data_IF_290476496510
#
_entry.id   IF_290476496510
#
_cell.length_a   1.000
_cell.length_b   1.000
_cell.length_c   1.000
_cell.angle_alpha   90.00
_cell.angle_beta   90.00
_cell.angle_gamma   90.00
#
_symmetry.space_group_name_H-M   'P 1'
#
loop_
_entity.id
_entity.type
_entity.pdbx_description
1 polymer ?
#
# COMPACT_ATOMS: atom_id res chain seq x y z
N UNK A 1 -3.19 10.44 -1.66
CA UNK A 1 -2.24 9.97 -1.62
C UNK A 1 -1.68 10.44 -0.35
N UNK A 2 -1.28 11.80 0.32
CA UNK A 2 -1.03 12.06 1.73
C UNK A 2 -1.14 11.26 3.40
N UNK A 3 -2.54 10.43 2.92
CA UNK A 3 -3.26 9.57 3.83
C UNK A 3 -1.99 8.23 3.74
N UNK A 4 -2.40 7.95 2.54
CA UNK A 4 -1.11 6.11 1.88
C UNK A 4 0.33 6.39 2.38
N UNK A 5 0.91 7.66 2.09
CA UNK A 5 2.21 7.95 2.24
C UNK A 5 2.63 7.92 4.12
N UNK A 6 1.46 8.69 4.83
CA UNK A 6 1.71 8.17 6.01
C UNK A 6 1.74 6.52 6.38
N UNK A 7 1.04 5.85 6.00
CA UNK A 7 0.45 4.36 6.33
C UNK A 7 2.03 3.33 5.81
N UNK A 8 2.71 3.82 4.73
CA UNK A 8 3.42 3.55 3.98
C UNK A 8 5.11 3.99 4.71
N UNK A 9 4.75 4.71 5.60
CA UNK A 9 6.28 5.66 6.22
C UNK A 9 5.85 5.06 7.50
N UNK A 10 4.76 4.76 8.46
CA UNK A 10 4.16 3.59 9.35
C UNK A 10 4.49 2.07 9.52
N UNK A 11 4.45 1.78 8.16
CA UNK A 11 4.14 0.36 8.27
C UNK A 11 5.61 -0.33 8.36
N UNK A 12 5.84 0.73 7.11
CA UNK A 12 7.38 0.53 6.58
C UNK A 12 8.66 0.33 7.27
N UNK A 13 8.48 0.70 8.41
CA UNK A 13 9.01 1.24 9.84
C UNK A 13 9.37 -0.55 10.32
N UNK A 14 8.06 -0.60 10.85
CA UNK A 14 7.32 -1.68 11.32
C UNK A 14 7.52 -3.35 10.70
N UNK A 15 8.04 -3.41 9.05
CA UNK A 15 8.22 -4.68 8.90
C UNK A 15 9.32 -5.35 9.47
N UNK A 16 10.30 -4.45 9.64
CA UNK A 16 11.68 -5.46 10.26
C UNK A 16 11.44 -6.15 11.51
N UNK A 17 11.18 -5.11 12.23
CA UNK A 17 10.42 -5.80 13.67
C UNK A 17 9.58 -6.75 13.78
N UNK A 18 8.58 -6.69 12.80
CA UNK A 18 7.57 -7.89 12.42
C UNK A 18 8.62 -8.99 12.07
N UNK A 19 9.09 -9.19 11.01
CA UNK A 19 10.35 -9.99 10.60
C UNK A 19 11.02 -10.73 11.45
N UNK A 20 11.29 -10.27 12.14
CA UNK A 20 12.01 -10.64 13.20
C UNK A 20 11.69 -11.40 14.81
N UNK A 21 10.84 -10.51 14.69
CA UNK A 21 9.97 -10.95 16.71
C UNK A 21 8.73 -11.54 16.55
N UNK A 22 7.81 -11.10 15.31
CA UNK A 22 6.42 -11.34 15.01
C UNK A 22 6.58 -12.76 14.19
N UNK A 23 7.23 -13.21 13.18
CA UNK A 23 7.28 -14.26 12.28
C UNK A 23 8.72 -14.84 12.81
N UNK A 24 9.83 -14.09 13.07
CA UNK A 24 11.23 -14.93 13.92
C UNK A 24 11.64 -15.43 12.59
N UNK A 25 11.94 -15.10 11.38
CA UNK A 25 12.48 -14.72 10.54
C UNK A 25 14.35 -14.58 10.37
N UNK A 26 15.16 -15.36 10.14
CA UNK A 26 16.92 -15.19 10.03
C UNK A 26 16.73 -13.97 8.99
N UNK A 27 17.77 -13.29 9.29
CA UNK A 27 18.44 -12.14 7.96
C UNK A 27 18.33 -12.72 6.73
N UNK A 28 19.05 -13.96 6.65
CA UNK A 28 18.82 -14.18 5.13
C UNK A 28 17.83 -14.16 4.73
N UNK A 29 16.71 -14.98 5.50
CA UNK A 29 15.27 -15.12 4.84
C UNK A 29 14.94 -13.62 4.76
N UNK A 30 15.34 -12.81 5.21
CA UNK A 30 14.60 -11.69 5.39
C UNK A 30 15.35 -10.59 3.83
N UNK A 31 16.98 -10.93 3.66
CA UNK A 31 17.29 -10.60 2.56
C UNK A 31 16.79 -11.10 1.11
N UNK A 32 15.68 -12.15 0.90
CA UNK A 32 15.09 -12.43 -0.28
C UNK A 32 14.06 -11.24 -0.43
N UNK A 33 13.63 -10.31 0.13
CA UNK A 33 12.00 -9.71 -0.20
C UNK A 33 11.98 -8.81 -0.45
N UNK A 34 12.93 -8.00 -0.98
CA UNK A 34 13.53 -7.11 -1.88
C UNK A 34 13.29 -7.85 -2.91
N UNK A 35 13.46 -9.17 -3.59
CA UNK A 35 13.63 -9.62 -4.96
C UNK A 35 12.39 -10.78 -5.04
N UNK A 36 12.19 -10.49 -4.06
CA UNK A 36 10.38 -11.62 -4.21
C UNK A 36 9.32 -10.90 -4.70
N UNK A 37 9.60 -8.70 -3.59
CA UNK A 37 8.77 -7.86 -3.90
C UNK A 37 8.43 -7.07 -5.16
N UNK A 38 10.18 -7.50 -5.93
CA UNK A 38 10.32 -6.91 -7.26
C UNK A 38 9.54 -7.69 -8.54
N UNK A 39 9.25 -8.35 -8.20
CA UNK A 39 8.45 -9.25 -8.98
C UNK A 39 6.50 -9.14 -9.32
N UNK A 40 6.23 -8.99 -8.27
CA UNK A 40 4.92 -8.70 -8.60
C UNK A 40 4.63 -6.95 -8.69
N UNK A 41 5.85 -6.43 -8.28
CA UNK A 41 5.67 -4.80 -9.03
C UNK A 41 5.43 -4.66 -10.17
N UNK A 42 6.73 -5.39 -10.71
CA UNK A 42 7.34 -5.16 -12.03
C UNK A 42 6.40 -6.01 -13.01
N UNK A 43 5.14 -7.12 -12.79
CA UNK A 43 4.07 -7.57 -13.01
C UNK A 43 3.31 -6.62 -13.07
N UNK A 44 2.64 -5.73 -12.12
CA UNK A 44 1.71 -4.66 -12.35
C UNK A 44 2.42 -3.60 -13.11
N UNK A 45 3.48 -2.85 -13.12
CA UNK A 45 4.01 -2.33 -14.47
C UNK A 45 3.39 -2.86 -15.78
N UNK A 46 3.57 -3.99 -15.94
CA UNK A 46 3.27 -4.56 -17.25
C UNK A 46 1.13 -4.86 -17.68
N UNK A 47 0.81 -4.92 -16.40
CA UNK A 47 -0.62 -5.63 -16.52
C UNK A 47 -1.66 -4.22 -15.73
N UNK A 48 -1.37 -3.14 -15.30
CA UNK A 48 -2.23 -2.20 -14.68
C UNK A 48 -3.01 -1.99 -15.49
N UNK A 49 -2.23 -1.27 -16.91
CA UNK A 49 -3.08 -0.47 -17.96
C UNK A 49 -3.91 -1.08 -18.31
N UNK A 50 -3.57 -2.58 -19.17
CA UNK A 50 -4.46 -3.47 -20.06
C UNK A 50 -5.30 -3.90 -19.05
N UNK A 51 -5.54 -4.43 -18.01
CA UNK A 51 -6.54 -4.71 -16.79
C UNK A 51 -7.58 -3.66 -16.51
N UNK A 52 -7.17 -2.28 -16.75
CA UNK A 52 -8.10 -1.63 -16.75
C UNK A 52 -8.57 -0.77 -18.05
N UNK A 53 -8.34 -1.53 -19.10
CA UNK A 53 -8.94 -1.07 -20.50
C UNK A 53 -10.58 -0.96 -20.22
N UNK A 54 -11.28 -0.02 -20.83
CA UNK A 54 -12.53 -0.22 -21.07
C UNK A 54 -13.54 -0.15 -19.75
N UNK A 55 -12.61 0.47 -18.56
CA UNK A 55 -13.11 0.44 -17.37
C UNK A 55 -12.97 1.64 -16.73
N UNK A 56 -13.94 2.52 -15.90
CA UNK A 56 -13.11 3.96 -15.58
C UNK A 56 -12.18 3.41 -14.54
N UNK A 57 -10.87 4.22 -15.19
CA UNK A 57 -9.69 4.34 -14.06
C UNK A 57 -9.39 4.57 -12.58
N UNK A 58 -10.45 5.14 -12.46
CA UNK A 58 -11.14 5.57 -10.87
C UNK A 58 -11.53 4.35 -10.31
N UNK A 59 -12.69 4.03 -10.32
CA UNK A 59 -13.19 3.12 -9.78
C UNK A 59 -12.49 1.47 -9.81
N UNK A 60 -11.62 1.10 -10.90
CA UNK A 60 -10.72 0.03 -11.07
C UNK A 60 -9.83 0.35 -10.07
N UNK A 61 -8.74 1.43 -10.10
CA UNK A 61 -7.84 1.47 -8.67
C UNK A 61 -8.78 1.49 -7.65
N UNK A 62 -9.89 2.26 -6.86
CA UNK A 62 -10.74 1.78 -6.06
C UNK A 62 -10.80 0.01 -5.48
N UNK A 63 -11.24 -0.48 -6.51
CA UNK A 63 -11.78 -1.85 -6.59
C UNK A 63 -10.19 -2.53 -5.96
N UNK A 64 -8.90 -2.14 -6.54
CA UNK A 64 -8.09 -2.46 -6.46
C UNK A 64 -7.55 -2.39 -4.95
N UNK A 65 -8.06 -0.87 -4.90
CA UNK A 65 -7.16 -0.62 -2.91
C UNK A 65 -8.18 -1.39 -2.03
N UNK A 66 -9.48 -1.52 -2.51
CA UNK A 66 -10.46 -2.34 -1.48
C UNK A 66 -10.21 -3.79 -1.37
N UNK A 67 -9.70 -4.37 -2.59
CA UNK A 67 -9.50 -5.84 -2.20
C UNK A 67 -8.47 -6.05 -1.72
N UNK A 68 -7.02 -5.23 -1.38
CA UNK A 68 -5.87 -4.56 -1.21
C UNK A 68 -6.23 -4.51 0.55
N UNK A 69 -7.16 -3.73 1.02
CA UNK A 69 -7.63 -3.16 2.28
C UNK A 69 -7.55 -4.37 3.13
N UNK A 70 -7.77 -5.76 2.31
CA UNK A 70 -8.29 -6.93 3.29
C UNK A 70 -6.91 -8.22 3.30
N UNK A 71 -6.57 -8.56 1.57
CA UNK A 71 -5.33 -8.83 1.33
C UNK A 71 -3.68 -8.26 2.20
N UNK A 72 -3.36 -7.48 2.66
CA UNK A 72 -2.40 -6.62 3.59
C UNK A 72 -2.42 -7.16 4.69
N UNK A 73 -3.49 -6.74 5.52
CA UNK A 73 -3.41 -7.04 6.74
C UNK A 73 -3.61 -8.59 7.54
N UNK A 74 -4.15 -9.16 6.30
CA UNK A 74 -4.63 -10.94 6.56
C UNK A 74 -3.90 -11.75 7.23
N UNK A 75 -2.54 -12.01 7.01
CA UNK A 75 -1.67 -12.90 7.91
C UNK A 75 -1.70 -12.63 9.45
N UNK A 76 -1.75 -10.92 9.43
CA UNK A 76 -1.82 -10.63 10.95
C UNK A 76 -3.06 -10.83 11.32
N UNK A 77 -3.89 -10.86 11.02
CA UNK A 77 -5.50 -10.96 11.48
C UNK A 77 -5.81 -12.51 11.58
N UNK A 78 -5.19 -13.27 10.59
CA UNK A 78 -5.23 -14.76 10.95
C UNK A 78 -4.23 -14.95 12.00
N UNK A 79 -2.88 -15.04 12.09
CA UNK A 79 -2.23 -15.00 13.33
C UNK A 79 -2.64 -14.50 14.70
N UNK A 80 -3.38 -13.66 14.91
CA UNK A 80 -3.89 -12.75 16.41
C UNK A 80 -5.10 -13.59 16.33
N UNK A 81 -6.08 -14.07 15.60
CA UNK A 81 -7.25 -14.80 15.64
C UNK A 81 -6.73 -16.46 16.22
N UNK A 82 -5.84 -17.05 15.51
CA UNK A 82 -5.40 -18.33 16.00
C UNK A 82 -5.31 -19.18 17.33
N UNK A 83 -4.96 -17.65 18.35
CA UNK A 83 -5.24 -18.32 19.63
C UNK A 83 -6.44 -18.60 20.21
N UNK A 84 -7.75 -18.05 19.41
CA UNK A 84 -9.11 -18.16 19.81
C UNK A 84 -9.62 -19.33 19.03
N UNK A 85 -9.33 -19.79 17.91
CA UNK A 85 -10.05 -20.84 16.85
C UNK A 85 -9.62 -22.39 17.52
N UNK A 86 -10.47 -23.22 17.75
CA UNK A 86 -10.01 -24.84 17.94
C UNK A 86 -9.33 -25.04 16.89
N UNK A 87 -9.40 -24.73 15.49
CA UNK A 87 -8.86 -25.25 13.68
C UNK A 87 -7.59 -23.87 14.16
N UNK A 88 -6.41 -24.68 13.84
CA UNK A 88 -5.36 -23.56 13.38
C UNK A 88 -5.72 -22.94 11.93
N UNK A 89 -5.52 -22.05 11.99
CA UNK A 89 -6.32 -21.01 10.97
C UNK A 89 -4.69 -20.79 10.35
N UNK A 90 -3.38 -20.23 11.22
CA UNK A 90 -2.35 -19.85 10.37
C UNK A 90 -1.44 -20.91 10.89
N UNK A 91 -0.30 -20.87 9.84
CA UNK A 91 1.31 -21.79 10.04
C UNK A 91 1.90 -21.28 11.36
N UNK A 92 2.71 -22.47 11.88
CA UNK A 92 3.37 -21.77 12.99
C UNK A 92 4.79 -21.20 12.61
N UNK A 93 5.86 -20.58 12.93
CA UNK A 93 6.43 -19.73 13.09
C UNK A 93 7.87 -21.01 12.75
N UNK A 94 8.76 -20.37 11.52
CA UNK A 94 9.52 -21.67 11.19
C UNK A 94 9.48 -23.00 10.30
N UNK A 95 7.89 -22.97 9.65
CA UNK A 95 7.78 -23.81 8.43
C UNK A 95 7.75 -23.24 7.27
N UNK A 96 8.15 -24.20 6.57
CA UNK A 96 8.02 -23.66 5.00
C UNK A 96 6.37 -23.45 4.52
N UNK A 97 5.19 -23.76 5.49
CA UNK A 97 4.07 -23.13 5.26
C UNK A 97 3.96 -21.86 5.42
N UNK A 98 4.39 -21.38 6.37
CA UNK A 98 4.33 -20.10 7.26
C UNK A 98 5.16 -19.00 5.46
N UNK A 99 6.03 -19.64 5.53
CA UNK A 99 7.09 -18.73 4.30
C UNK A 99 6.37 -18.62 2.85
N UNK A 100 5.80 -19.34 2.69
CA UNK A 100 4.69 -19.58 0.99
C UNK A 100 3.78 -19.07 1.06
N UNK A 101 2.96 -18.73 2.45
CA UNK A 101 2.28 -18.03 2.65
C UNK A 101 2.25 -17.07 2.73
N UNK A 102 3.35 -16.18 3.69
CA UNK A 102 3.13 -15.10 3.79
C UNK A 102 3.80 -14.36 2.48
N UNK A 103 4.23 -14.93 1.76
CA UNK A 103 5.13 -14.68 0.34
C UNK A 103 4.52 -14.18 -0.41
N UNK A 104 2.81 -15.25 -0.32
CA UNK A 104 1.59 -15.62 -1.65
C UNK A 104 0.73 -13.94 -0.85
N UNK A 105 0.66 -13.69 -0.04
CA UNK A 105 -0.17 -12.31 0.42
C UNK A 105 0.44 -11.13 0.25
N UNK A 106 2.01 -11.72 0.15
CA UNK A 106 2.98 -9.97 0.06
C UNK A 106 2.54 -9.88 -1.50
N UNK A 107 3.08 -11.11 -2.17
CA UNK A 107 2.79 -10.78 -3.61
C UNK A 107 1.71 -10.11 -4.35
N UNK A 108 0.81 -10.55 -3.76
CA UNK A 108 -0.79 -10.16 -3.67
C UNK A 108 -1.14 -8.49 -3.76
N UNK A 109 -0.65 -8.48 -2.58
CA UNK A 109 -0.77 -7.45 -1.74
C UNK A 109 0.23 -6.10 -2.78
N UNK A 110 1.77 -6.35 -2.77
CA UNK A 110 2.17 -5.48 -3.38
C UNK A 110 1.72 -5.26 -4.86
N UNK A 111 1.24 -6.30 -5.58
CA UNK A 111 1.03 -6.45 -6.98
C UNK A 111 -0.34 -5.42 -6.94
N UNK A 112 -1.58 -5.74 -6.08
CA UNK A 112 -2.47 -4.84 -6.04
C UNK A 112 -2.20 -3.70 -6.00
N UNK A 113 -1.47 -3.15 -4.79
CA UNK A 113 -1.42 -1.83 -4.10
C UNK A 113 -0.55 -0.72 -5.44
N UNK A 114 0.41 -1.54 -6.23
CA UNK A 114 1.29 -1.14 -7.51
C UNK A 114 0.78 -0.85 -8.42
N UNK A 115 -0.21 -1.88 -9.10
CA UNK A 115 -1.56 -1.75 -9.86
C UNK A 115 -2.34 -0.21 -9.62
N UNK A 116 -3.09 -0.54 -8.49
CA UNK A 116 -3.68 1.28 -8.22
C UNK A 116 -2.77 1.53 -8.01
N UNK A 117 -1.76 1.88 -7.72
CA UNK A 117 -0.93 3.28 -7.57
C UNK A 117 -0.56 3.86 -9.21
N UNK A 118 0.09 3.34 -9.90
CA UNK A 118 -0.04 3.19 -11.42
C UNK A 118 -1.13 3.62 -12.27
N UNK A 119 -2.05 3.28 -11.79
CA UNK A 119 -4.15 4.21 -12.08
C UNK A 119 -3.95 5.60 -11.56
N UNK A 120 -3.99 5.59 -10.54
CA UNK A 120 -3.85 6.67 -9.76
C UNK A 120 -2.70 8.33 -10.30
N UNK A 121 -1.27 7.52 -10.45
CA UNK A 121 -0.60 8.56 -11.20
C UNK A 121 -1.07 8.87 -12.76
N UNK A 122 -1.58 7.46 -13.58
CA UNK A 122 -2.58 8.12 -14.70
C UNK A 122 -3.16 8.91 -14.66
N UNK A 123 -4.37 8.90 -13.84
CA UNK A 123 -5.36 10.07 -13.42
C UNK A 123 -4.96 11.28 -13.16
N UNK A 124 -3.48 11.68 -12.47
CA UNK A 124 -3.40 13.09 -11.96
C UNK A 124 -2.63 13.87 -13.48
N UNK A 125 -1.80 12.59 -14.68
CA UNK A 125 -1.62 12.92 -15.45
C UNK A 125 -2.99 13.51 -16.65
N UNK A 126 -4.04 12.78 -16.47
CA UNK A 126 -5.17 13.14 -17.12
C UNK A 126 -5.92 14.64 -16.96
N UNK A 127 -5.33 14.68 -15.64
CA UNK A 127 -5.79 16.45 -15.22
C UNK A 127 -4.95 17.37 -15.57
N UNK A 128 -3.64 17.16 -15.55
CA UNK A 128 -2.36 18.13 -15.73
C UNK A 128 -2.91 17.98 -17.50
N UNK A 129 -2.81 17.34 -18.37
CA UNK A 129 -3.41 17.34 -19.85
C UNK A 129 -4.89 18.47 -19.73
N UNK A 130 -5.90 17.93 -19.16
CA UNK A 130 -7.13 18.46 -19.24
C UNK A 130 -7.03 20.37 -19.17
N UNK A 131 -6.06 20.23 -17.71
CA UNK A 131 -5.16 21.87 -16.91
C UNK A 131 -4.77 22.49 -18.55
N UNK A 132 -3.90 21.76 -19.18
CA UNK A 132 -3.35 22.59 -20.19
C UNK A 132 -3.88 23.00 -21.15
N UNK A 133 -4.99 22.19 -22.02
CA UNK A 133 -5.62 22.19 -22.62
C UNK A 133 -7.09 23.69 -22.06
N UNK A 134 -6.80 23.89 -21.25
CA UNK A 134 -7.81 25.44 -20.52
C UNK A 134 -6.61 26.22 -20.34
N UNK A 135 -5.42 26.27 -19.96
CA UNK A 135 -4.81 27.38 -19.83
C UNK A 135 -3.20 27.38 -20.44
N UNK A 136 -3.32 26.66 -21.45
CA UNK A 136 -2.26 26.70 -22.56
C UNK A 136 -0.78 26.55 -22.25
N UNK A 137 -0.86 26.13 -20.77
CA UNK A 137 0.57 26.10 -19.90
C UNK A 137 0.92 24.50 -18.91
N UNK A 138 2.02 24.27 -19.28
CA UNK A 138 2.17 22.74 -19.18
C UNK A 138 2.67 22.53 -17.69
N UNK A 139 2.07 22.32 -16.83
CA UNK A 139 2.83 22.43 -15.06
C UNK A 139 3.12 21.24 -14.61
N UNK A 140 3.32 20.06 -15.31
CA UNK A 140 3.25 18.87 -14.75
C UNK A 140 4.32 18.31 -13.97
N UNK A 141 5.56 18.69 -14.20
CA UNK A 141 6.82 19.02 -13.28
C UNK A 141 6.79 19.33 -11.81
N UNK A 142 5.69 20.74 -11.91
CA UNK A 142 5.17 21.18 -10.80
C UNK A 142 4.26 20.59 -9.87
N UNK A 143 3.30 20.02 -10.24
CA UNK A 143 2.24 18.84 -10.08
C UNK A 143 2.96 18.02 -9.10
N UNK A 144 4.20 16.59 -10.08
CA UNK A 144 4.27 15.77 -9.95
C UNK A 144 5.36 15.55 -9.05
N UNK A 145 6.21 17.21 -8.93
CA UNK A 145 7.14 17.44 -7.45
C UNK A 145 6.96 17.72 -6.63
N UNK A 146 5.80 18.85 -6.32
CA UNK A 146 5.17 18.94 -4.91
C UNK A 146 4.32 17.90 -4.68
N UNK A 147 3.18 16.97 -5.07
CA UNK A 147 2.84 16.27 -4.18
C UNK A 147 3.48 15.06 -4.60
N UNK A 148 4.96 14.82 -4.99
CA UNK A 148 5.75 13.69 -4.19
C UNK A 148 6.46 14.14 -2.72
N UNK A 149 7.02 15.35 -3.25
CA UNK A 149 7.59 15.97 -2.05
C UNK A 149 6.99 16.04 -0.60
N UNK A 150 5.20 16.59 -0.77
CA UNK A 150 4.55 16.16 0.67
C UNK A 150 4.31 15.01 0.78
N UNK A 151 4.30 13.88 0.08
CA UNK A 151 4.33 12.62 0.36
C UNK A 151 5.53 11.91 1.10
N UNK A 152 6.62 12.83 0.46
CA UNK A 152 8.45 11.93 1.34
C UNK A 152 8.28 12.47 2.26
N UNK A 153 7.38 14.24 2.78
CA UNK A 153 7.22 14.58 4.24
C UNK A 153 6.72 13.81 5.04
N UNK A 154 5.41 13.67 4.64
CA UNK A 154 4.48 12.66 5.59
C UNK A 154 4.95 11.57 5.33
N UNK A 155 5.47 10.50 4.60
CA UNK A 155 6.35 9.36 5.02
C UNK A 155 7.23 9.29 6.45
N UNK A 156 7.90 10.46 6.28
CA UNK A 156 9.43 10.82 6.61
C UNK A 156 8.26 11.06 8.25
N UNK A 157 7.50 11.81 8.58
CA UNK A 157 6.71 11.92 9.95
C UNK A 157 6.54 10.98 10.45
N UNK A 158 5.65 9.55 9.69
CA UNK A 158 5.41 8.30 9.67
C UNK A 158 6.58 7.54 10.83
N UNK A 159 7.36 7.66 9.99
CA UNK A 159 8.81 6.86 10.48
C UNK A 159 8.90 7.39 11.86
N UNK A 160 9.61 8.67 11.88
CA UNK A 160 9.57 9.54 13.27
C UNK A 160 8.75 9.24 14.11
N UNK A 161 7.05 8.98 14.06
CA UNK A 161 6.12 8.56 14.62
C UNK A 161 6.22 7.24 15.18
N UNK A 162 6.62 6.53 14.34
CA UNK A 162 6.74 4.92 14.91
C UNK A 162 8.04 5.08 15.94
N UNK A 163 8.66 6.04 15.87
CA UNK A 163 10.26 5.76 16.73
C UNK A 163 9.84 6.15 18.37
N UNK A 164 8.85 7.08 18.09
CA UNK A 164 7.96 7.55 19.67
C UNK A 164 6.59 6.01 19.76
N UNK A 165 6.38 5.72 19.04
CA UNK A 165 5.54 4.31 19.11
C UNK A 165 6.38 2.78 19.86
N UNK A 166 7.38 2.60 19.22
CA UNK A 166 8.58 1.81 19.77
C UNK A 166 8.64 2.04 21.01
N UNK A 167 9.00 3.23 21.33
CA UNK A 167 9.26 3.05 22.84
C UNK A 167 8.14 3.33 23.87
N UNK A 168 7.09 3.81 23.21
CA UNK A 168 5.93 3.17 24.27
C UNK A 168 5.40 2.03 24.30
N UNK A 169 5.42 0.95 23.42
CA UNK A 169 5.70 -0.28 23.27
C UNK A 169 6.29 -1.49 24.25
N UNK A 170 7.56 -0.56 24.71
CA UNK A 170 8.52 -1.31 25.60
C UNK A 170 9.37 -1.92 24.39
N UNK A 171 9.98 -1.11 22.87
CA UNK A 171 11.43 -1.78 22.39
C UNK A 171 12.23 -0.93 23.05
N UNK A 172 12.78 -0.66 24.18
CA UNK A 172 14.07 0.01 24.54
C UNK A 172 14.63 -0.76 24.96
N UNK A 173 14.79 -2.05 25.08
CA UNK A 173 15.85 -3.06 25.70
C UNK A 173 16.92 -3.21 24.71
N UNK A 174 18.05 -2.97 25.74
CA UNK A 174 19.62 -3.34 24.96
C UNK A 174 19.48 -4.95 24.22
N UNK A 175 19.46 -5.12 22.94
CA UNK A 175 20.02 -6.48 22.29
C UNK A 175 18.73 -7.43 22.84
N UNK A 176 17.39 -7.36 22.31
CA UNK A 176 16.22 -7.60 23.16
C UNK A 176 16.54 -8.88 22.23
N UNK A 177 16.09 -10.19 22.84
CA UNK A 177 15.82 -11.38 22.71
C UNK A 177 14.49 -11.61 22.12
N UNK A 178 14.45 -12.59 21.51
CA UNK A 178 12.80 -12.82 20.54
C UNK A 178 11.80 -13.43 21.48
N UNK A 179 12.23 -13.66 22.53
CA UNK A 179 11.27 -13.72 23.96
C UNK A 179 10.94 -12.87 24.88
N UNK A 180 11.84 -11.82 24.72
CA UNK A 180 11.81 -10.43 25.61
C UNK A 180 11.02 -9.71 24.85
N UNK A 181 10.62 -9.56 23.59
CA UNK A 181 10.17 -8.89 22.51
C UNK A 181 8.68 -9.32 22.32
N UNK A 182 8.45 -10.69 22.86
CA UNK A 182 7.18 -11.17 22.29
C UNK A 182 5.60 -10.54 22.50
N UNK A 183 5.51 -9.94 24.03
CA UNK A 183 4.81 -8.72 24.52
C UNK A 183 4.66 -7.51 23.25
N UNK A 184 5.96 -6.93 23.39
CA UNK A 184 5.77 -5.46 22.74
C UNK A 184 5.34 -5.73 21.23
N UNK A 185 5.62 -6.99 20.57
CA UNK A 185 5.57 -7.55 19.17
C UNK A 185 3.84 -7.65 18.89
N UNK A 186 3.06 -8.49 19.73
CA UNK A 186 1.60 -8.19 19.80
C UNK A 186 0.93 -7.31 19.97
N UNK A 187 1.62 -5.96 21.14
CA UNK A 187 0.72 -5.15 21.20
C UNK A 187 1.07 -3.94 19.33
N UNK A 188 2.04 -4.47 19.04
CA UNK A 188 2.41 -3.29 17.45
C UNK A 188 1.58 -4.35 16.68
N UNK A 189 1.56 -5.90 16.54
CA UNK A 189 0.43 -6.17 16.13
C UNK A 189 -1.12 -5.96 15.97
N UNK A 190 -1.29 -5.89 16.99
CA UNK A 190 -3.02 -5.08 17.49
C UNK A 190 -3.12 -3.90 16.77
N UNK A 191 -1.87 -2.92 17.02
CA UNK A 191 -1.91 -1.64 16.49
C UNK A 191 -1.71 -1.92 14.98
N UNK A 192 -1.46 -2.39 14.38
CA UNK A 192 -0.91 -2.34 13.00
C UNK A 192 -2.39 -3.06 11.93
N UNK A 193 -2.84 -4.05 12.68
CA UNK A 193 -4.46 -4.92 12.44
C UNK A 193 -5.57 -3.93 12.61
N UNK A 194 -5.38 -2.83 13.17
CA UNK A 194 -6.35 -1.75 13.16
C UNK A 194 -5.91 -0.92 12.56
N UNK A 195 -4.80 -0.02 13.07
CA UNK A 195 -4.76 1.00 12.41
C UNK A 195 -4.37 0.89 10.54
N UNK A 196 -3.97 0.24 10.23
CA UNK A 196 -3.50 0.09 8.66
C UNK A 196 -4.86 -0.16 8.16
N UNK A 197 -5.67 -0.39 8.11
CA UNK A 197 -6.90 -0.49 7.17
C UNK A 197 -7.62 0.87 7.65
N UNK A 198 -7.29 1.34 8.74
CA UNK A 198 -8.43 2.32 8.81
C UNK A 198 -7.82 3.54 7.78
N UNK A 199 -6.44 3.44 8.26
CA UNK A 199 -5.33 4.67 7.15
C UNK A 199 -5.94 4.60 6.03
N UNK A 200 -5.89 3.28 5.08
CA UNK A 200 -5.86 2.92 4.23
C UNK A 200 -7.73 3.10 3.55
N UNK A 201 -8.41 2.86 4.83
CA UNK A 201 -9.86 3.29 3.93
C UNK A 201 -10.38 4.65 4.12
N UNK A 202 -9.82 5.44 4.96
CA UNK A 202 -9.31 6.66 5.09
C UNK A 202 -9.15 7.25 3.92
N UNK A 203 -7.66 6.39 3.33
CA UNK A 203 -7.38 7.22 1.66
C UNK A 203 -8.25 6.76 0.80
N UNK A 204 -9.02 5.81 0.72
CA UNK A 204 -9.39 5.35 -0.49
C UNK A 204 -11.25 6.21 -0.04
N UNK A 205 -11.59 6.62 0.91
CA UNK A 205 -12.71 7.52 1.18
C UNK A 205 -12.11 9.24 0.56
N UNK A 206 -11.35 9.38 0.63
CA UNK A 206 -10.98 10.32 0.10
C UNK A 206 -10.82 10.15 -1.48
N UNK A 207 -10.68 9.54 -2.16
CA UNK A 207 -10.91 9.11 -3.47
C UNK A 207 -12.33 9.15 -4.59
N UNK A 208 -13.21 8.68 -3.35
CA UNK A 208 -15.05 8.85 -4.01
C UNK A 208 -14.80 10.52 -4.03
N UNK A 209 -14.56 11.79 -3.22
CA UNK A 209 -14.61 12.93 -3.11
C UNK A 209 -14.05 13.49 -4.90
N UNK A 210 -13.12 12.85 -5.40
CA UNK A 210 -12.15 13.46 -6.42
C UNK A 210 -13.33 12.83 -7.70
N UNK A 211 -14.19 13.80 -7.96
CA UNK A 211 -14.67 13.67 -9.72
C UNK A 211 -13.60 13.54 -10.50
N UNK A 212 -12.92 13.17 -10.94
CA UNK A 212 -12.41 12.90 -11.98
C UNK A 212 -13.19 12.37 -12.98
N UNK A 213 -13.93 13.45 -14.15
CA UNK A 213 -14.93 13.10 -14.75
C UNK A 213 -14.64 12.27 -16.34
N UNK A 214 -15.38 11.90 -16.20
CA UNK A 214 -15.50 10.31 -17.35
C UNK A 214 -15.29 11.96 -18.86
N UNK A 215 -15.97 12.80 -18.19
CA UNK A 215 -15.98 13.88 -19.45
C UNK A 215 -14.93 14.34 -20.87
N UNK A 216 -13.46 14.17 -19.93
CA UNK A 216 -12.45 14.49 -20.62
C UNK A 216 -12.38 13.60 -22.06
N UNK A 217 -12.45 11.82 -22.05
CA UNK A 217 -12.39 11.09 -22.97
C UNK A 217 -13.66 11.31 -23.91
N UNK A 218 -15.04 11.32 -23.27
CA UNK A 218 -16.57 11.44 -23.84
C UNK A 218 -16.44 13.07 -24.88
N UNK A 219 -15.89 13.76 -24.34
CA UNK A 219 -15.86 14.77 -25.12
C UNK A 219 -14.12 15.54 -25.64
N UNK A 220 -13.53 14.67 -25.60
CA UNK A 220 -12.62 14.46 -26.65
C UNK A 220 -12.79 13.44 -28.14
N UNK A 221 -13.62 12.60 -27.70
CA UNK A 221 -14.33 11.91 -28.86
C UNK A 221 -15.09 12.86 -29.39
N UNK A 222 -15.96 13.24 -28.48
CA UNK A 222 -16.99 14.51 -29.63
C UNK A 222 -16.42 15.02 -30.33
N UNK A 223 -15.14 16.56 -29.55
CA UNK A 223 -14.08 17.35 -30.43
C UNK A 223 -13.63 16.78 -31.49
N UNK A 224 -13.13 15.17 -31.67
CA UNK A 224 -12.64 14.68 -32.66
C UNK A 224 -13.69 14.50 -33.96
N UNK A 225 -15.16 14.05 -33.65
CA UNK A 225 -16.00 13.92 -34.59
C UNK A 225 -16.73 15.40 -35.12
N UNK A 226 -16.56 16.34 -34.49
CA UNK A 226 -16.68 17.93 -35.12
C UNK A 226 -15.83 18.13 -35.47
N UNK A 227 -14.64 17.98 -35.87
CA UNK A 227 -13.75 18.23 -36.62
C UNK A 227 -13.34 17.67 -38.21
N UNK A 228 -14.78 16.96 -38.53
CA UNK A 228 -14.94 15.63 -39.58
C UNK A 228 -16.09 16.21 -40.63
N UNK A 229 -16.51 17.23 -40.30
CA UNK A 229 -17.98 17.97 -40.73
C UNK A 229 -17.15 19.68 -41.18
#
# INVERSE_FOLDING_TARGET
GTILALNIGIFSSLDNYFSIYFWQWTPEEISLFPIIIALPVVLAGFFAAPLAKGKSKKNFAIGLFLINLIVEPMPIWLRLLDPYVPIQIFPENGTDALWWTIITFLCIGYFLRTAGWILVISMVYDVVEDGQLATGRRDEGLYLSANGFIQKIISGLGVVFVGFLLEFVGFDVKNPTVIEMQEPIYRLAYFQAILGPILTLASISCMFFYNISKSSHEDALKSLEINKD
#
